data_IF_100914182491
#
_entry.id   IF_100914182491
#
_cell.length_a   1.000
_cell.length_b   1.000
_cell.length_c   1.000
_cell.angle_alpha   90.00
_cell.angle_beta   90.00
_cell.angle_gamma   90.00
#
_symmetry.space_group_name_H-M   'P 1'
#
loop_
_entity.id
_entity.type
_entity.pdbx_description
1 polymer ?
#
# COMPACT_ATOMS: atom_id res chain seq x y z
N UNK A 1 1.62 -1.53 -4.17
CA UNK A 1 0.65 -1.65 -2.85
C UNK A 1 1.34 -1.48 -1.64
N UNK A 2 0.84 -0.35 -0.90
CA UNK A 2 1.29 0.30 0.28
C UNK A 2 1.72 -0.59 1.64
N UNK A 3 2.34 0.05 1.94
CA UNK A 3 2.59 -0.83 3.63
C UNK A 3 2.15 0.35 4.53
N UNK A 4 1.83 -0.44 6.18
CA UNK A 4 1.60 0.28 6.56
C UNK A 4 2.37 1.60 7.37
N UNK A 5 3.61 1.60 7.51
CA UNK A 5 4.54 2.42 7.68
C UNK A 5 4.62 3.61 6.10
N UNK A 6 4.50 3.27 5.15
CA UNK A 6 4.22 4.46 4.22
C UNK A 6 2.93 4.84 4.15
N UNK A 7 1.76 4.62 4.57
CA UNK A 7 0.31 4.71 4.84
C UNK A 7 0.24 6.22 6.09
N UNK A 8 1.47 5.76 6.66
CA UNK A 8 1.21 7.12 7.97
C UNK A 8 1.91 8.29 7.42
N UNK A 9 2.64 8.20 6.76
CA UNK A 9 3.13 9.65 6.18
C UNK A 9 2.45 10.40 5.16
N UNK A 10 1.58 9.56 4.75
CA UNK A 10 0.26 10.31 3.29
C UNK A 10 -0.01 11.65 4.59
N UNK A 11 0.37 12.93 4.12
CA UNK A 11 -0.17 14.13 4.09
C UNK A 11 -1.44 14.45 3.35
N UNK A 12 -2.57 15.51 3.56
CA UNK A 12 -3.60 15.80 2.57
C UNK A 12 -3.15 16.27 1.78
N UNK A 13 -1.77 17.05 1.62
CA UNK A 13 -0.96 17.19 0.23
C UNK A 13 -0.51 16.67 -0.90
N UNK A 14 -0.77 15.17 0.16
CA UNK A 14 0.07 14.38 -1.22
C UNK A 14 -1.28 13.93 -1.91
N UNK A 15 -2.47 14.23 -1.60
CA UNK A 15 -3.77 13.55 -2.49
C UNK A 15 -3.91 14.50 -3.68
N UNK A 16 -3.85 13.83 -5.10
CA UNK A 16 -4.51 14.47 -6.11
C UNK A 16 -5.61 14.08 -6.37
N UNK A 17 -7.17 14.68 -6.89
CA UNK A 17 -7.59 14.43 -7.30
C UNK A 17 -8.23 14.55 -9.25
N UNK A 18 -7.84 13.58 -9.75
CA UNK A 18 -8.07 13.51 -11.26
C UNK A 18 -9.40 12.96 -11.48
N UNK A 19 -10.68 13.64 -12.30
CA UNK A 19 -11.59 13.10 -12.79
C UNK A 19 -12.29 12.58 -11.71
N UNK A 20 -12.16 11.05 -11.80
CA UNK A 20 -12.58 9.89 -10.98
C UNK A 20 -11.71 9.09 -10.54
N UNK A 21 -10.50 10.11 -10.26
CA UNK A 21 -9.40 8.83 -9.70
C UNK A 21 -8.76 10.01 -8.79
N UNK A 22 -8.81 9.24 -7.00
CA UNK A 22 -7.74 10.15 -6.11
C UNK A 22 -6.22 9.58 -6.37
N UNK A 23 -5.41 10.41 -6.79
CA UNK A 23 -4.16 9.93 -6.59
C UNK A 23 -3.41 9.70 -5.41
N UNK A 24 -2.37 9.16 -4.72
CA UNK A 24 -1.51 9.60 -3.56
C UNK A 24 -0.04 9.60 -3.66
N UNK A 25 0.75 10.86 -4.07
CA UNK A 25 2.37 10.81 -4.14
C UNK A 25 2.83 9.95 -2.77
N UNK A 26 3.96 9.13 -2.84
CA UNK A 26 4.56 8.57 -1.74
C UNK A 26 5.93 8.99 -1.85
N UNK A 27 6.20 10.59 -0.92
CA UNK A 27 7.63 10.82 -0.69
C UNK A 27 8.79 10.11 -0.10
N UNK A 28 8.57 8.75 0.15
CA UNK A 28 9.39 7.69 0.86
C UNK A 28 8.75 6.55 0.44
N UNK A 29 9.19 6.16 -0.89
CA UNK A 29 9.38 4.53 -1.11
C UNK A 29 9.97 3.92 -0.38
N UNK A 30 9.81 2.93 -0.53
CA UNK A 30 10.82 1.28 0.32
C UNK A 30 11.78 1.06 -0.95
N UNK A 31 11.48 0.89 -2.22
CA UNK A 31 11.86 0.60 -3.11
C UNK A 31 12.13 1.85 -3.92
N UNK A 32 13.13 2.18 -4.91
CA UNK A 32 12.87 2.99 -5.37
C UNK A 32 12.49 2.72 -6.61
N UNK A 33 11.45 3.05 -7.35
CA UNK A 33 10.21 2.71 -8.70
C UNK A 33 10.69 3.52 -9.78
N UNK A 34 11.37 4.84 -9.06
CA UNK A 34 11.79 5.60 -10.33
C UNK A 34 13.16 5.32 -11.00
N UNK A 35 13.15 5.26 -12.29
CA UNK A 35 14.35 5.06 -13.03
C UNK A 35 15.38 6.36 -13.29
N UNK A 36 14.35 7.23 -12.47
CA UNK A 36 14.90 8.99 -12.90
C UNK A 36 15.62 8.63 -11.41
N UNK A 37 16.99 8.77 -10.94
CA UNK A 37 17.43 9.69 -9.67
C UNK A 37 17.53 10.95 -9.99
N UNK A 38 16.16 12.06 -9.29
CA UNK A 38 15.91 12.69 -9.04
C UNK A 38 17.06 14.08 -9.37
N UNK A 39 16.55 14.85 -10.58
CA UNK A 39 17.40 16.11 -10.81
C UNK A 39 16.30 17.22 -10.50
N UNK A 40 16.01 18.39 -9.66
CA UNK A 40 16.22 19.19 -9.59
C UNK A 40 14.52 19.63 -8.82
N UNK A 41 13.63 20.90 -8.35
CA UNK A 41 12.72 20.92 -7.60
C UNK A 41 11.61 21.80 -8.44
N UNK A 42 10.69 20.71 -8.71
CA UNK A 42 8.92 21.10 -9.35
C UNK A 42 8.62 21.95 -8.55
N UNK A 43 8.74 23.14 -8.52
CA UNK A 43 7.89 24.38 -8.18
C UNK A 43 6.22 23.90 -8.47
N UNK A 44 5.60 23.10 -7.34
CA UNK A 44 4.13 23.51 -7.21
C UNK A 44 3.97 24.52 -5.88
N UNK A 45 3.15 25.52 -6.49
CA UNK A 45 2.92 26.63 -6.00
C UNK A 45 1.63 26.29 -4.90
N UNK A 46 1.46 25.06 -4.18
CA UNK A 46 0.35 25.04 -2.95
C UNK A 46 0.27 25.93 -1.82
N UNK A 47 -0.34 26.72 -2.45
CA UNK A 47 -0.82 27.52 -1.27
C UNK A 47 -0.70 27.45 0.45
N UNK A 48 -0.50 27.85 1.95
CA UNK A 48 -0.50 27.65 3.00
C UNK A 48 -1.23 26.63 3.45
N UNK A 49 -1.60 25.54 3.01
CA UNK A 49 -2.24 24.49 3.71
C UNK A 49 -1.65 23.65 4.97
N UNK A 50 -1.89 23.81 6.09
CA UNK A 50 -1.79 23.10 7.44
C UNK A 50 -1.44 21.24 7.01
N UNK A 51 -0.14 21.33 7.20
CA UNK A 51 0.06 19.77 7.24
C UNK A 51 -0.34 19.10 7.92
N UNK A 52 -1.68 18.25 7.78
CA UNK A 52 -2.58 17.56 7.74
C UNK A 52 -2.47 15.67 7.61
N UNK A 53 -1.96 15.08 8.82
CA UNK A 53 -1.78 13.17 8.31
C UNK A 53 -2.95 13.25 7.56
N UNK A 54 -3.29 12.25 6.76
CA UNK A 54 -4.55 11.66 6.27
C UNK A 54 -4.88 10.90 7.82
N UNK A 55 -4.25 9.94 8.27
CA UNK A 55 -4.51 9.36 9.31
C UNK A 55 -4.23 10.36 10.65
N UNK A 56 -4.94 11.08 11.78
CA UNK A 56 -4.54 11.72 12.73
C UNK A 56 -4.30 10.57 13.58
N UNK A 57 -3.22 11.30 14.50
CA UNK A 57 -2.95 10.88 15.77
C UNK A 57 -1.23 9.97 15.60
N UNK A 58 -0.34 9.27 16.59
CA UNK A 58 0.47 8.57 16.21
C UNK A 58 0.94 6.86 16.13
N UNK A 59 1.16 6.21 15.72
CA UNK A 59 1.70 5.15 15.87
C UNK A 59 0.37 4.04 14.98
N UNK A 60 0.22 4.59 13.67
CA UNK A 60 -1.46 3.83 13.12
C UNK A 60 -1.44 2.76 12.22
N UNK A 61 0.28 2.14 12.56
CA UNK A 61 0.29 0.76 11.99
C UNK A 61 -0.21 -0.28 13.38
N UNK A 62 0.18 0.09 14.54
CA UNK A 62 -0.13 -0.58 15.62
C UNK A 62 -1.87 -0.47 16.07
N UNK A 63 -2.18 0.78 15.83
CA UNK A 63 -3.89 1.08 15.66
C UNK A 63 -4.69 0.24 15.03
N UNK A 64 -4.10 0.21 13.86
CA UNK A 64 -4.53 -0.60 12.23
C UNK A 64 -4.65 -2.10 13.10
N UNK A 65 -3.67 -2.31 13.80
CA UNK A 65 -3.34 -4.09 14.21
C UNK A 65 -4.48 -4.72 14.95
N UNK A 66 -4.53 -3.15 15.71
CA UNK A 66 -5.77 -3.26 16.79
C UNK A 66 -6.73 -3.51 16.48
N UNK A 67 -7.05 -2.90 15.39
CA UNK A 67 -8.67 -2.83 15.00
C UNK A 67 -8.97 -4.02 14.13
N UNK A 68 -7.86 -4.48 13.24
CA UNK A 68 -7.84 -5.48 12.50
C UNK A 68 -8.07 -6.74 13.70
N UNK A 69 -7.18 -6.81 14.32
CA UNK A 69 -7.37 -7.89 15.27
C UNK A 69 -9.08 -8.24 16.29
N UNK A 70 -9.51 -6.65 16.36
CA UNK A 70 -10.66 -6.66 17.26
C UNK A 70 -11.66 -7.15 15.98
N UNK A 71 -11.70 -7.27 14.75
CA UNK A 71 -13.06 -7.72 14.20
C UNK A 71 -12.38 -8.98 13.21
N UNK A 72 -11.27 -9.40 13.50
CA UNK A 72 -11.34 -11.37 13.21
C UNK A 72 -11.45 -11.99 14.61
N UNK A 73 -11.20 -11.00 15.62
CA UNK A 73 -12.12 -11.69 16.65
C UNK A 73 -13.35 -12.14 17.10
N UNK A 74 -14.08 -11.71 15.76
CA UNK A 74 -15.58 -11.97 15.91
C UNK A 74 -16.04 -13.62 15.45
N UNK A 75 -16.89 -13.80 15.95
CA UNK A 75 -17.19 -15.56 16.17
C UNK A 75 -17.48 -16.40 14.66
N UNK A 76 -17.86 -15.42 13.67
CA UNK A 76 -17.86 -15.64 12.31
C UNK A 76 -16.97 -15.90 11.84
N UNK A 77 -15.87 -15.25 12.43
CA UNK A 77 -14.49 -15.48 11.13
C UNK A 77 -13.61 -16.91 11.12
N UNK A 78 -13.30 -17.57 10.42
CA UNK A 78 -13.21 -19.08 10.63
C UNK A 78 -11.67 -19.13 10.51
N UNK A 79 -10.87 -18.19 10.98
CA UNK A 79 -9.70 -17.78 10.80
C UNK A 79 -8.82 -16.49 11.68
N UNK A 80 -8.10 -16.98 12.72
CA UNK A 80 -8.00 -16.86 14.14
C UNK A 80 -6.85 -15.27 14.00
N UNK A 81 -7.10 -14.79 14.72
CA UNK A 81 -6.09 -13.30 15.52
C UNK A 81 -4.56 -13.04 14.85
N UNK A 82 -4.37 -14.21 15.33
CA UNK A 82 -2.67 -14.49 15.10
C UNK A 82 -2.14 -14.82 13.58
N UNK A 83 -2.98 -15.60 12.44
CA UNK A 83 -3.26 -15.82 11.38
C UNK A 83 -3.18 -14.76 9.95
N UNK A 84 -3.71 -13.50 10.53
CA UNK A 84 -4.01 -12.47 9.91
C UNK A 84 -3.31 -11.12 10.43
N UNK A 85 -3.05 -10.50 9.17
CA UNK A 85 -2.27 -9.32 9.38
C UNK A 85 -2.25 -8.22 8.33
N UNK A 86 -1.14 -7.45 8.54
CA UNK A 86 -1.12 -6.42 6.97
C UNK A 86 -0.46 -7.30 6.06
N UNK A 87 0.24 -8.01 6.60
CA UNK A 87 0.41 -9.03 5.16
C UNK A 87 -0.26 -10.10 4.47
N UNK A 88 -1.11 -10.73 5.35
CA UNK A 88 -1.93 -11.63 4.85
C UNK A 88 -3.33 -10.91 3.93
N UNK A 89 -3.55 -9.17 3.77
CA UNK A 89 -4.14 -8.52 3.45
C UNK A 89 -3.41 -8.21 2.01
N UNK A 90 -2.26 -7.94 1.90
CA UNK A 90 -1.63 -7.66 0.49
C UNK A 90 -1.33 -8.93 0.20
N UNK A 91 -1.38 -10.26 0.70
CA UNK A 91 -1.17 -11.38 -0.33
C UNK A 91 -2.22 -11.43 -0.77
N UNK A 92 -3.34 -11.44 -0.02
CA UNK A 92 -5.22 -11.89 -0.65
C UNK A 92 -5.39 -11.24 -1.45
N UNK A 93 -4.93 -9.48 -1.64
CA UNK A 93 -5.59 -8.50 -2.47
C UNK A 93 -4.70 -8.75 -3.77
N UNK A 94 -3.34 -9.23 -3.85
CA UNK A 94 -3.12 -10.20 -5.25
C UNK A 94 -3.74 -11.49 -5.69
N UNK A 95 -3.75 -12.21 -5.04
CA UNK A 95 -4.47 -13.67 -5.16
C UNK A 95 -5.48 -12.98 -6.20
N UNK A 96 -6.14 -12.43 -5.69
CA UNK A 96 -7.63 -11.43 -5.73
C UNK A 96 -7.43 -10.92 -7.14
N UNK A 97 -6.71 -9.73 -7.84
CA UNK A 97 -6.34 -9.35 -8.77
C UNK A 97 -5.59 -10.27 -9.58
N UNK A 98 -5.43 -11.31 -9.58
CA UNK A 98 -4.07 -12.83 -10.29
C UNK A 98 -5.82 -13.76 -10.81
N UNK A 99 -6.35 -13.61 -9.87
CA UNK A 99 -7.63 -15.00 -9.44
C UNK A 99 -8.80 -14.34 -10.69
N UNK A 100 -8.69 -13.25 -11.21
CA UNK A 100 -9.88 -12.73 -11.41
C UNK A 100 -9.46 -12.21 -13.19
N UNK A 101 -8.61 -12.78 -13.73
CA UNK A 101 -8.08 -12.63 -14.83
C UNK A 101 -8.15 -14.06 -15.89
N UNK A 102 -8.54 -14.12 -16.63
CA UNK A 102 -8.60 -14.72 -17.98
C UNK A 102 -7.39 -15.05 -18.61
N UNK A 103 -6.40 -13.96 -19.05
CA UNK A 103 -5.53 -13.71 -19.98
C UNK A 103 -4.33 -13.66 -18.56
N UNK A 104 -3.21 -14.79 -18.31
CA UNK A 104 -2.45 -14.48 -17.62
C UNK A 104 -1.91 -13.26 -17.10
N UNK A 105 -1.78 -12.57 -16.03
CA UNK A 105 -0.99 -11.28 -15.91
C UNK A 105 0.44 -11.78 -15.81
N UNK A 106 1.11 -10.45 -17.37
CA UNK A 106 2.69 -10.73 -16.50
C UNK A 106 3.07 -10.45 -15.81
N UNK A 107 4.00 -11.16 -14.99
CA UNK A 107 4.47 -11.12 -13.57
C UNK A 107 5.46 -10.01 -13.50
N UNK A 108 5.48 -9.29 -14.57
CA UNK A 108 6.37 -7.55 -14.63
C UNK A 108 4.99 -6.68 -14.05
N UNK A 109 4.14 -6.70 -15.01
CA UNK A 109 3.08 -5.94 -13.91
C UNK A 109 2.50 -6.10 -12.99
N UNK A 110 2.12 -7.54 -12.70
CA UNK A 110 2.40 -7.56 -10.79
C UNK A 110 3.10 -6.80 -9.77
N UNK A 111 4.35 -7.07 -9.94
CA UNK A 111 5.65 -7.00 -9.31
C UNK A 111 5.33 -5.10 -9.17
N UNK A 112 5.21 -4.45 -10.65
CA UNK A 112 5.42 -2.96 -10.42
C UNK A 112 4.11 -2.39 -9.87
N UNK A 113 3.03 -3.09 -9.91
CA UNK A 113 1.74 -2.58 -9.20
C UNK A 113 1.64 -3.08 -7.50
N UNK A 114 2.28 -4.05 -7.44
CA UNK A 114 2.64 -4.38 -6.13
C UNK A 114 4.01 -3.57 -5.33
N UNK A 115 5.08 -2.57 -6.10
CA UNK A 115 5.71 -2.15 -5.69
C UNK A 115 7.02 -3.22 -4.82
N UNK A 116 7.22 -4.42 -6.11
CA UNK A 116 7.97 -5.50 -5.57
C UNK A 116 9.47 -5.50 -6.71
N UNK A 117 10.42 -5.40 -6.20
CA UNK A 117 11.34 -5.74 -6.98
C UNK A 117 11.56 -7.38 -7.19
N UNK A 118 11.82 -7.73 -8.80
CA UNK A 118 12.02 -8.68 -9.74
C UNK A 118 12.75 -9.83 -8.54
N UNK A 119 12.47 -10.88 -8.67
CA UNK A 119 13.38 -12.03 -7.71
C UNK A 119 12.91 -12.57 -6.34
N UNK A 120 13.42 -12.39 -4.84
CA UNK A 120 12.49 -13.35 -3.99
C UNK A 120 12.02 -12.77 -3.31
N UNK A 121 11.13 -11.78 -3.35
CA UNK A 121 9.62 -11.11 -3.25
C UNK A 121 9.20 -11.60 -3.95
N UNK A 122 9.08 -12.21 -5.44
CA UNK A 122 7.94 -13.29 -6.16
C UNK A 122 7.45 -14.37 -5.85
N UNK A 123 8.74 -15.24 -5.07
CA UNK A 123 8.70 -16.71 -4.60
C UNK A 123 7.73 -16.83 -3.68
N UNK A 124 8.04 -15.76 -2.42
CA UNK A 124 7.17 -15.81 -1.04
C UNK A 124 5.63 -15.11 -1.54
N UNK A 125 5.46 -14.80 -2.27
CA UNK A 125 3.92 -14.28 -2.64
C UNK A 125 3.30 -15.10 -3.58
N UNK A 126 3.44 -15.64 -4.47
CA UNK A 126 3.64 -16.17 -5.56
C UNK A 126 3.86 -17.46 -5.56
N UNK A 127 4.82 -18.19 -4.92
CA UNK A 127 4.79 -20.41 -4.90
C UNK A 127 4.03 -20.09 -2.86
N UNK A 128 3.52 -20.85 -3.34
CA UNK A 128 2.40 -21.12 -2.07
C UNK A 128 3.28 -23.24 -1.74
#
# INVERSE_FOLDING_TARGET
MCRGRSTQTIHLEHLSVHAEAIGIIFCKPKTDQSATKRRGPATFTATQWKRRHLFPGSAQKDRFGKQLSNLLSDSHTPCGRAEYGTHSIRKGAVTFVCWGITSGLSIISVCLRCGWSLGNVLERFMHY
#
